data_IF_677499744751
#
_entry.id   IF_677499744751
#
_cell.length_a   1.000
_cell.length_b   1.000
_cell.length_c   1.000
_cell.angle_alpha   90.00
_cell.angle_beta   90.00
_cell.angle_gamma   90.00
#
_symmetry.space_group_name_H-M   'P 1'
#
loop_
_entity.id
_entity.type
_entity.pdbx_description
1 polymer ?
#
# COMPACT_ATOMS: atom_id res chain seq x y z
N UNK A 1 18.89 16.17 2.08
CA UNK A 1 17.75 16.24 1.02
C UNK A 1 16.42 15.96 1.95
N UNK A 2 15.56 16.51 0.86
CA UNK A 2 14.31 15.98 1.46
C UNK A 2 13.89 14.58 1.01
N UNK A 3 13.12 13.90 1.61
CA UNK A 3 12.66 12.88 1.20
C UNK A 3 11.59 12.86 0.21
N UNK A 4 11.19 12.46 -1.41
CA UNK A 4 9.94 12.84 -1.74
C UNK A 4 9.20 11.48 -1.24
N UNK A 5 8.29 11.66 -1.21
CA UNK A 5 6.74 10.51 -1.07
C UNK A 5 5.66 10.67 -2.34
N UNK A 6 5.18 9.34 -2.67
CA UNK A 6 3.51 9.58 -2.84
C UNK A 6 2.72 9.81 -1.91
N UNK A 7 1.51 10.81 -2.60
CA UNK A 7 0.59 10.91 -1.48
C UNK A 7 -0.82 10.39 -1.71
N UNK A 8 -1.84 10.51 -1.37
CA UNK A 8 -2.99 10.59 -2.09
C UNK A 8 -3.24 11.87 -2.58
N UNK A 9 -4.45 11.88 -3.51
CA UNK A 9 -4.57 13.31 -4.41
C UNK A 9 -5.11 14.32 -3.52
N UNK A 10 -5.80 14.48 -2.60
CA UNK A 10 -6.29 15.13 -1.86
C UNK A 10 -5.20 15.64 -1.15
N UNK A 11 -4.14 15.19 -0.46
CA UNK A 11 -2.83 15.68 0.61
C UNK A 11 -2.74 17.21 0.03
N UNK A 12 -2.45 17.38 -0.75
CA UNK A 12 -1.82 19.05 -1.31
C UNK A 12 -3.04 19.77 -0.64
N UNK A 13 -4.25 19.95 -1.17
CA UNK A 13 -5.69 20.53 -0.82
C UNK A 13 -5.91 20.36 0.94
N UNK A 14 -5.84 19.41 1.64
CA UNK A 14 -5.79 19.31 2.90
C UNK A 14 -4.92 20.44 3.22
N UNK A 15 -3.18 20.13 3.10
CA UNK A 15 -2.06 21.06 3.16
C UNK A 15 -2.43 22.34 3.17
N UNK A 16 -3.81 22.66 1.92
CA UNK A 16 -3.71 24.04 1.99
C UNK A 16 -4.89 24.80 2.71
N UNK A 17 -5.69 23.86 2.74
CA UNK A 17 -6.94 24.51 3.71
C UNK A 17 -6.20 24.70 5.24
N UNK A 18 -5.23 23.71 5.56
CA UNK A 18 -4.32 23.92 6.93
C UNK A 18 -3.94 25.12 6.87
N UNK A 19 -3.51 26.02 5.96
CA UNK A 19 -2.82 27.31 6.05
C UNK A 19 -1.92 26.99 5.86
N UNK A 20 -1.26 25.87 5.09
CA UNK A 20 0.37 25.95 4.62
C UNK A 20 0.44 25.58 3.23
N UNK A 21 1.11 26.34 1.96
CA UNK A 21 1.15 25.68 0.88
C UNK A 21 1.86 24.94 0.48
N UNK A 22 1.53 23.67 -0.24
CA UNK A 22 2.26 22.42 -0.65
C UNK A 22 3.31 22.78 -1.40
N UNK A 23 4.53 21.91 -1.29
CA UNK A 23 5.31 21.53 -2.57
C UNK A 23 5.10 20.28 -2.87
N UNK A 24 4.81 20.44 -4.05
CA UNK A 24 4.46 18.53 -4.95
C UNK A 24 4.94 18.87 -6.27
N UNK A 25 4.93 18.14 -7.13
CA UNK A 25 5.11 17.18 -8.05
C UNK A 25 4.30 16.69 -8.76
N UNK A 26 3.62 16.39 -9.94
CA UNK A 26 3.51 14.89 -10.62
C UNK A 26 4.75 14.32 -11.13
N UNK A 27 4.31 12.87 -11.09
CA UNK A 27 5.41 11.73 -11.49
C UNK A 27 5.80 11.85 -13.31
N UNK A 28 7.24 11.80 -13.75
CA UNK A 28 7.61 12.17 -14.67
C UNK A 28 7.21 11.48 -15.80
N UNK A 29 7.12 9.95 -15.69
CA UNK A 29 7.26 9.03 -15.85
C UNK A 29 6.38 7.44 -15.27
N UNK A 30 5.50 7.12 -16.12
CA UNK A 30 4.80 5.71 -15.82
C UNK A 30 5.87 4.64 -14.52
N UNK A 31 7.43 4.71 -15.42
CA UNK A 31 7.97 4.07 -14.28
C UNK A 31 8.40 4.45 -13.35
N UNK A 32 8.32 5.78 -13.24
CA UNK A 32 8.40 6.63 -11.97
C UNK A 32 7.19 6.26 -10.88
N UNK A 33 6.05 6.63 -11.61
CA UNK A 33 5.16 6.19 -11.23
C UNK A 33 4.64 4.62 -10.28
N UNK A 34 5.29 3.83 -11.11
CA UNK A 34 5.56 2.32 -10.44
C UNK A 34 6.20 1.80 -9.09
N UNK A 35 7.68 2.88 -9.22
CA UNK A 35 8.33 2.41 -8.56
C UNK A 35 8.35 3.35 -7.19
N UNK A 36 7.50 4.71 -7.56
CA UNK A 36 6.89 5.16 -5.93
C UNK A 36 5.84 4.75 -5.59
N UNK A 37 4.75 3.58 -6.49
CA UNK A 37 3.72 2.99 -5.70
C UNK A 37 4.49 1.94 -5.06
N UNK A 38 5.65 1.21 -5.14
CA UNK A 38 6.21 0.06 -4.68
C UNK A 38 7.25 0.95 -3.33
N UNK A 39 7.50 1.62 -3.29
CA UNK A 39 7.83 2.78 -2.21
C UNK A 39 7.56 3.16 -1.41
N UNK A 40 6.25 3.43 -1.24
CA UNK A 40 4.55 3.97 -0.90
C UNK A 40 4.62 2.84 -0.52
N UNK A 41 4.18 1.06 -0.95
CA UNK A 41 3.75 -0.11 0.10
C UNK A 41 4.74 -0.26 1.00
N UNK A 42 6.72 -0.14 0.66
CA UNK A 42 7.33 -0.68 2.02
C UNK A 42 6.92 0.55 2.98
N UNK A 43 6.54 1.93 2.91
CA UNK A 43 5.99 3.06 3.92
C UNK A 43 4.96 2.35 4.99
N UNK A 44 4.14 1.89 4.10
CA UNK A 44 2.65 1.76 4.73
C UNK A 44 3.03 0.57 5.12
N UNK A 45 3.95 -1.16 5.29
CA UNK A 45 3.80 -1.81 5.95
C UNK A 45 5.04 -1.74 7.12
N UNK A 46 5.48 -0.47 7.20
CA UNK A 46 6.59 -0.20 7.50
C UNK A 46 5.48 0.56 9.01
N UNK A 47 4.84 1.71 8.72
CA UNK A 47 3.24 1.80 9.50
C UNK A 47 2.56 1.14 10.22
N UNK A 48 2.51 -0.19 9.55
CA UNK A 48 1.40 -1.48 10.00
C UNK A 48 2.17 -2.22 11.28
N UNK A 49 3.85 -1.82 11.25
CA UNK A 49 4.52 -2.88 11.44
C UNK A 49 4.57 -1.84 13.09
N UNK A 50 4.67 -0.49 13.05
CA UNK A 50 4.35 0.05 14.15
C UNK A 50 3.90 0.41 14.62
N UNK A 51 2.93 0.26 13.81
CA UNK A 51 0.97 0.33 14.56
C UNK A 51 0.81 -0.08 16.43
N UNK A 52 0.76 0.30 17.41
CA UNK A 52 0.46 0.82 18.52
C UNK A 52 -0.37 0.43 19.39
N UNK A 53 -1.86 0.56 18.24
CA UNK A 53 -3.71 0.99 18.87
C UNK A 53 -3.75 -0.09 17.96
N UNK A 54 -5.22 -0.61 17.96
CA UNK A 54 -5.53 -1.46 16.81
C UNK A 54 -6.71 -0.65 16.40
N UNK A 55 -6.87 0.53 16.43
CA UNK A 55 -7.36 1.65 15.75
C UNK A 55 -6.43 2.32 14.66
N UNK A 56 -4.95 2.70 14.92
CA UNK A 56 -4.35 3.25 13.73
C UNK A 56 -3.53 1.76 13.00
N UNK A 57 -3.85 0.13 13.56
CA UNK A 57 -3.42 -0.84 13.00
C UNK A 57 -3.93 -0.77 11.85
N UNK A 58 -5.90 -0.86 12.24
CA UNK A 58 -6.71 -1.22 11.18
C UNK A 58 -6.85 0.18 9.77
N UNK A 59 -6.33 1.50 10.36
CA UNK A 59 -5.68 2.45 9.36
C UNK A 59 -4.59 2.07 8.66
N UNK A 60 -3.50 1.90 8.78
CA UNK A 60 -2.53 1.27 8.34
C UNK A 60 -2.59 -0.03 7.20
N UNK A 61 -3.48 -1.21 8.25
CA UNK A 61 -4.53 -1.75 6.89
C UNK A 61 -4.98 -1.51 5.85
N UNK A 62 -5.51 -0.60 5.93
CA UNK A 62 -6.81 0.42 4.51
C UNK A 62 -5.63 0.81 4.08
N UNK A 63 -4.75 1.46 4.54
CA UNK A 63 -3.46 2.33 3.36
C UNK A 63 -2.68 1.27 2.49
N UNK A 64 -2.17 -0.29 3.64
CA UNK A 64 -2.09 -1.22 2.46
C UNK A 64 -2.61 -1.46 1.46
N UNK A 65 -4.23 -1.80 1.78
CA UNK A 65 -4.84 -2.32 1.05
C UNK A 65 -5.10 -1.10 -0.27
N UNK A 66 -4.85 0.06 0.02
CA UNK A 66 -5.25 0.96 -0.77
C UNK A 66 -4.10 1.17 -2.30
N UNK A 67 -3.15 1.06 -1.56
CA UNK A 67 -1.40 1.01 -2.39
C UNK A 67 -1.63 -0.31 -3.11
N UNK A 68 -1.79 -1.21 -2.86
CA UNK A 68 -1.68 -2.71 -3.30
C UNK A 68 -2.86 -2.23 -4.61
N UNK A 69 -4.02 -2.16 -4.31
CA UNK A 69 -5.28 -1.76 -5.46
C UNK A 69 -4.52 -0.92 -6.49
N UNK A 70 -3.95 0.05 -6.15
CA UNK A 70 -3.02 1.25 -7.02
C UNK A 70 -2.04 0.38 -7.92
N UNK A 71 -1.14 -0.65 -7.15
CA UNK A 71 -0.53 -1.08 -8.03
C UNK A 71 -1.14 -2.34 -8.50
N UNK A 72 -1.79 -3.63 -8.68
CA UNK A 72 -2.85 -3.89 -9.49
C UNK A 72 -3.14 -3.07 -10.85
N UNK A 73 -3.45 -1.85 -10.77
CA UNK A 73 -4.05 -1.10 -11.47
C UNK A 73 -2.95 -0.58 -12.67
N UNK A 74 -1.96 -0.09 -12.24
CA UNK A 74 -1.08 0.40 -13.11
C UNK A 74 0.19 -0.62 -13.48
N UNK A 75 -0.24 -1.79 -13.44
CA UNK A 75 0.49 -3.26 -13.51
C UNK A 75 -0.46 -3.97 -14.62
N UNK A 76 -1.57 -3.12 -14.59
CA UNK A 76 -2.71 -4.07 -15.52
C UNK A 76 -3.15 -5.14 -14.86
N UNK A 77 -3.33 -5.33 -13.80
CA UNK A 77 -3.72 -6.54 -13.34
C UNK A 77 -5.37 -6.10 -12.54
N UNK A 78 -5.91 -7.09 -13.34
CA UNK A 78 -7.30 -6.99 -12.77
C UNK A 78 -8.17 -7.51 -11.33
N UNK A 79 -8.94 -6.75 -10.55
CA UNK A 79 -9.01 -7.20 -9.12
C UNK A 79 -9.75 -8.59 -9.32
N UNK A 80 -10.25 -9.28 -10.23
CA UNK A 80 -11.04 -10.46 -10.29
C UNK A 80 -9.79 -11.29 -10.06
N UNK A 81 -8.70 -11.10 -11.52
CA UNK A 81 -7.56 -12.14 -11.42
C UNK A 81 -6.78 -12.52 -10.21
N UNK A 82 -7.16 -11.35 -8.93
CA UNK A 82 -5.99 -11.54 -7.72
C UNK A 82 -7.15 -11.62 -6.97
N UNK A 83 -8.66 -11.56 -7.36
CA UNK A 83 -9.33 -12.70 -6.29
C UNK A 83 -9.37 -14.14 -6.33
N UNK A 84 -9.53 -14.31 -7.70
CA UNK A 84 -9.69 -15.47 -8.76
C UNK A 84 -8.02 -17.19 -8.01
N UNK A 85 -7.06 -15.87 -8.11
CA UNK A 85 -5.70 -16.79 -7.48
C UNK A 85 -5.89 -16.61 -6.45
N UNK A 86 -6.05 -15.73 -5.12
CA UNK A 86 -6.48 -16.10 -3.68
C UNK A 86 -6.78 -17.07 -3.17
N UNK A 87 -8.12 -17.07 -3.79
CA UNK A 87 -9.42 -18.42 -3.40
C UNK A 87 -8.45 -19.90 -4.21
N UNK A 88 -7.82 -19.77 -5.04
CA UNK A 88 -7.14 -20.75 -5.81
C UNK A 88 -6.07 -21.18 -4.81
N UNK A 89 -5.63 -20.64 -4.61
CA UNK A 89 -4.25 -20.63 -3.19
C UNK A 89 -4.75 -21.00 -1.77
N UNK A 90 -6.24 -20.34 -1.63
CA UNK A 90 -6.74 -21.06 -0.29
C UNK A 90 -7.54 -22.49 -0.28
N UNK A 91 -7.85 -23.05 -1.64
CA UNK A 91 -8.26 -24.26 -1.95
C UNK A 91 -7.18 -25.17 -1.80
N UNK A 92 -6.45 -24.78 -2.51
CA UNK A 92 -4.70 -25.76 -2.44
C UNK A 92 -4.02 -25.64 -1.53
N UNK A 93 -4.08 -25.23 0.00
CA UNK A 93 -2.83 -24.33 0.88
C UNK A 93 -3.43 -24.13 2.67
N UNK A 94 -4.85 -24.00 1.82
CA UNK A 94 -5.28 -23.01 3.15
C UNK A 94 -5.14 -21.90 3.63
N UNK A 95 -5.39 -21.11 4.52
CA UNK A 95 -5.04 -19.71 4.63
C UNK A 95 -4.39 -19.63 6.31
N UNK A 96 -4.25 -18.32 6.74
CA UNK A 96 -2.93 -18.25 7.87
C UNK A 96 -4.10 -18.50 9.37
N UNK A 97 -4.75 -18.70 9.30
CA UNK A 97 -5.85 -18.74 10.12
C UNK A 97 -5.91 -19.99 11.10
N UNK A 98 -5.11 -21.01 10.76
CA UNK A 98 -4.57 -22.67 11.70
C UNK A 98 -2.96 -21.63 12.53
N UNK A 99 -2.24 -20.74 12.29
CA UNK A 99 -1.18 -20.31 12.74
C UNK A 99 0.01 -21.09 12.15
N UNK A 100 0.38 -21.99 11.54
CA UNK A 100 1.54 -22.75 11.79
C UNK A 100 2.84 -21.97 11.22
N UNK A 101 3.80 -22.41 11.96
CA UNK A 101 5.41 -21.43 11.52
C UNK A 101 6.02 -22.63 11.37
N UNK A 102 6.77 -22.59 10.53
CA UNK A 102 7.65 -23.65 10.29
C UNK A 102 9.13 -23.49 10.30
N UNK A 103 9.81 -24.35 10.98
CA UNK A 103 11.28 -24.06 11.08
C UNK A 103 12.22 -24.76 9.50
N UNK A 104 12.95 -24.28 9.45
CA UNK A 104 13.75 -24.34 7.61
C UNK A 104 15.26 -24.78 8.50
N UNK A 105 15.74 -25.91 8.20
CA UNK A 105 17.42 -25.94 8.43
C UNK A 105 18.22 -25.69 7.29
#
# INVERSE_FOLDING_TARGET
MVAEKLVRDLIPQIIRDSGTEPVFREYGSEEEYKRSLLAKLEEEVAELKAADTDEKRAEEIADVLEVVDAIAYVFGIKTEDIERIKTKKFRERGGFFCGYILKMD
#
